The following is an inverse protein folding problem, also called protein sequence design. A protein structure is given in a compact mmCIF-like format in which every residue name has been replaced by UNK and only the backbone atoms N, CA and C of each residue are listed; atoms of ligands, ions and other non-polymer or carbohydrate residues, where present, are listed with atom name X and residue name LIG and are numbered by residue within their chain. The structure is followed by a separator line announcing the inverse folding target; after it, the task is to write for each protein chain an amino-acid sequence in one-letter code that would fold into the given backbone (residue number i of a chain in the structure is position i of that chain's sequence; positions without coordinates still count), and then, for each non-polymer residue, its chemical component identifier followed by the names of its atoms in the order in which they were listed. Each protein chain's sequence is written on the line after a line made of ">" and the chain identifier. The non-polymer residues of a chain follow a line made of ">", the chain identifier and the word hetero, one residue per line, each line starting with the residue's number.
data_IF_854416433203
#
_entry.id   IF_854416433203
#
_cell.length_a   1.000
_cell.length_b   1.000
_cell.length_c   1.000
_cell.angle_alpha   90.00
_cell.angle_beta   90.00
_cell.angle_gamma   90.00
#
_symmetry.space_group_name_H-M   'P 1'
#
loop_
_entity.id
_entity.type
_entity.pdbx_description
1 polymer ?
#
# COMPACT_ATOMS: atom_id res chain seq x y z
N UNK A 1 16.60 4.08 11.00
CA UNK A 1 16.01 3.05 11.78
C UNK A 1 15.80 1.77 11.79
N UNK A 2 16.02 0.83 12.40
CA UNK A 2 15.88 -0.68 12.50
C UNK A 2 14.98 -1.24 13.49
N UNK A 3 13.86 -1.20 12.68
CA UNK A 3 12.23 -1.87 13.33
C UNK A 3 12.56 -3.03 12.98
N UNK A 4 12.43 -3.75 14.11
CA UNK A 4 12.46 -5.53 14.05
C UNK A 4 11.69 -6.24 12.77
N UNK A 5 11.96 -7.16 12.54
CA UNK A 5 10.90 -8.01 11.64
C UNK A 5 9.05 -7.96 12.21
N UNK A 6 9.17 -7.98 13.50
CA UNK A 6 7.17 -8.10 14.00
C UNK A 6 6.82 -6.60 13.31
N UNK A 7 7.53 -5.43 13.31
CA UNK A 7 6.90 -4.18 12.92
C UNK A 7 6.84 -4.35 10.82
N UNK A 8 7.80 -5.10 10.42
CA UNK A 8 7.99 -5.13 9.27
C UNK A 8 6.74 -5.87 8.49
N UNK A 9 6.42 -7.15 9.48
CA UNK A 9 5.31 -8.39 9.06
C UNK A 9 4.07 -7.27 9.12
N UNK A 10 4.03 -6.56 10.36
CA UNK A 10 2.84 -6.05 10.53
C UNK A 10 2.40 -4.79 9.18
N UNK A 11 3.05 -4.03 8.99
CA UNK A 11 3.44 -3.10 7.86
C UNK A 11 2.75 -3.72 6.79
N UNK A 12 3.45 -4.68 5.87
CA UNK A 12 3.44 -5.46 4.79
C UNK A 12 1.60 -6.15 4.82
N UNK A 13 1.24 -6.96 6.22
CA UNK A 13 -0.17 -7.08 6.28
C UNK A 13 -0.97 -6.12 5.88
N UNK A 14 -0.49 -5.17 6.50
CA UNK A 14 -2.03 -3.39 6.58
C UNK A 14 -1.96 -2.86 5.08
N UNK A 15 -0.40 -3.15 4.26
CA UNK A 15 -0.31 -2.63 2.98
C UNK A 15 -1.38 -3.68 1.48
N UNK A 16 -1.29 -5.10 1.79
CA UNK A 16 -1.65 -6.13 1.66
C UNK A 16 -3.34 -5.94 1.68
N UNK A 17 -4.10 -5.85 3.09
CA UNK A 17 -4.95 -5.62 3.01
C UNK A 17 -5.75 -4.13 2.41
N UNK A 18 -5.19 -2.96 2.25
CA UNK A 18 -5.16 -1.89 1.59
C UNK A 18 -5.16 -2.32 0.24
N UNK A 19 -4.04 -3.25 -0.42
CA UNK A 19 -4.23 -3.18 -1.82
C UNK A 19 -5.66 -3.82 -2.35
N UNK A 20 -6.09 -5.15 -1.46
CA UNK A 20 -7.25 -5.86 -1.59
C UNK A 20 -8.72 -4.83 -1.79
N UNK A 21 -8.30 -4.08 -0.47
CA UNK A 21 -9.79 -3.04 -0.54
C UNK A 21 -9.74 -2.38 -1.82
N UNK A 22 -8.59 -1.50 -2.32
CA UNK A 22 -8.55 -0.76 -3.12
C UNK A 22 -9.00 -1.47 -4.40
N UNK A 23 -9.10 -2.74 -4.75
CA UNK A 23 -8.61 -3.57 -5.61
C UNK A 23 -10.37 -4.02 -5.64
N UNK A 24 -10.77 -4.06 -4.70
CA UNK A 24 -12.56 -4.91 -4.54
C UNK A 24 -13.15 -3.85 -4.48
N UNK A 25 -12.61 -2.10 -4.36
CA UNK A 25 -13.78 -0.95 -5.12
C UNK A 25 -13.40 -0.99 -6.69
N UNK A 26 -13.14 -1.35 -6.93
CA UNK A 26 -12.62 -1.41 -8.19
C UNK A 26 -12.99 -2.75 -9.19
N UNK A 27 -13.91 -3.30 -8.34
CA UNK A 27 -14.60 -4.51 -9.23
C UNK A 27 -14.11 -6.18 -9.00
N UNK A 28 -12.55 -5.71 -8.58
CA UNK A 28 -12.15 -7.58 -8.68
C UNK A 28 -12.59 -8.19 -7.32
N UNK A 29 -12.66 -9.51 -7.64
CA UNK A 29 -13.05 -10.17 -7.22
C UNK A 29 -12.04 -10.62 -5.96
N UNK A 30 -11.89 -10.48 -4.93
CA UNK A 30 -11.37 -11.00 -3.28
C UNK A 30 -10.57 -11.92 -3.67
N UNK A 31 -10.89 -12.75 -4.26
CA UNK A 31 -9.96 -14.31 -4.32
C UNK A 31 -9.24 -14.17 -5.22
N UNK A 32 -9.20 -13.33 -6.11
CA UNK A 32 -8.15 -12.50 -7.37
C UNK A 32 -6.83 -12.61 -6.58
N UNK A 33 -7.12 -11.63 -5.17
CA UNK A 33 -5.80 -11.08 -4.69
C UNK A 33 -5.44 -11.68 -3.42
N UNK A 34 -5.82 -13.09 -3.34
CA UNK A 34 -5.32 -14.03 -2.38
C UNK A 34 -4.10 -15.18 -3.23
N UNK A 35 -4.70 -14.99 -4.66
CA UNK A 35 -3.25 -16.04 -4.82
C UNK A 35 -2.24 -15.83 -5.19
N UNK A 36 -1.08 -16.57 -5.87
CA UNK A 36 0.30 -16.01 -5.77
C UNK A 36 0.97 -14.85 -6.03
N UNK A 37 0.14 -14.44 -7.50
CA UNK A 37 0.24 -13.33 -7.78
C UNK A 37 -0.19 -12.04 -7.22
N UNK A 38 -1.54 -12.52 -6.35
CA UNK A 38 -1.21 -11.42 -5.55
C UNK A 38 -0.67 -10.96 -4.27
N UNK A 39 -1.29 -11.66 -2.76
CA UNK A 39 -0.43 -11.70 -1.68
C UNK A 39 0.89 -12.45 -1.37
N UNK A 40 1.24 -13.52 -2.47
CA UNK A 40 2.47 -13.89 -2.75
C UNK A 40 3.47 -13.26 -3.11
N UNK A 41 3.41 -13.03 -4.11
CA UNK A 41 4.17 -11.73 -5.13
C UNK A 41 4.63 -10.64 -4.21
N UNK A 42 3.39 -9.97 -3.10
CA UNK A 42 3.74 -9.12 -2.14
C UNK A 42 4.95 -9.97 -1.48
N UNK A 43 4.38 -10.48 -0.70
CA UNK A 43 5.63 -11.12 0.18
C UNK A 43 6.89 -11.35 -0.20
N UNK A 44 6.70 -12.20 -1.78
CA UNK A 44 8.36 -12.25 -2.13
C UNK A 44 8.94 -10.78 -2.28
N UNK A 45 8.90 -9.79 -2.78
CA UNK A 45 8.64 -8.17 -3.07
C UNK A 45 9.31 -7.44 -1.53
N UNK A 46 8.61 -8.15 -0.88
CA UNK A 46 8.75 -7.04 0.69
C UNK A 46 9.90 -7.94 1.21
N UNK A 47 9.75 -9.19 1.24
CA UNK A 47 10.85 -9.89 2.30
C UNK A 47 11.97 -10.22 1.71
N UNK A 48 12.16 -10.70 0.27
CA UNK A 48 13.89 -11.00 -0.24
C UNK A 48 14.22 -9.44 -1.02
N UNK A 49 15.72 -10.08 0.16
CA UNK A 49 16.88 -8.50 -0.63
C UNK A 49 17.11 -8.24 -1.68
N UNK A 50 16.62 -8.74 -2.82
CA UNK A 50 17.10 -8.70 -4.27
C UNK A 50 16.09 -7.60 -4.96
N UNK A 51 14.83 -7.36 -3.79
CA UNK A 51 13.70 -6.85 -4.56
C UNK A 51 14.27 -4.84 -4.78
N UNK A 52 14.28 -4.13 -5.91
CA UNK A 52 14.81 -3.44 -5.85
C UNK A 52 14.05 -1.90 -5.17
N UNK A 53 12.82 -2.52 -5.03
CA UNK A 53 11.49 -1.56 -3.97
C UNK A 53 12.12 -1.11 -2.98
N UNK A 54 12.69 -2.79 -2.49
CA UNK A 54 12.80 -3.04 -0.81
C UNK A 54 14.02 -2.36 -0.63
N UNK A 55 15.41 -2.34 -1.52
CA UNK A 55 16.22 -1.65 -1.40
C UNK A 55 16.25 -0.18 -1.26
N UNK A 56 15.63 0.31 -2.51
CA UNK A 56 15.34 2.00 -2.27
C UNK A 56 14.79 2.37 -0.54
N UNK A 57 13.08 1.49 -0.42
CA UNK A 57 12.49 1.73 0.75
C UNK A 57 13.93 1.27 1.99
N UNK A 58 14.72 0.76 2.14
CA UNK A 58 16.08 0.37 3.04
C UNK A 58 16.94 1.74 3.03
N UNK A 59 17.55 2.21 2.04
CA UNK A 59 18.33 3.55 2.10
C UNK A 59 17.38 4.71 2.04
N UNK A 60 16.18 5.09 1.50
CA UNK A 60 15.64 5.73 2.44
C UNK A 60 15.03 6.10 3.99
N UNK A 61 15.31 4.85 4.49
CA UNK A 61 14.52 4.87 5.89
C UNK A 61 16.21 5.01 6.85
N UNK A 62 17.19 4.86 5.92
CA UNK A 62 18.08 5.34 6.62
C UNK A 62 18.58 6.67 6.38
N UNK A 63 18.21 7.65 5.67
CA UNK A 63 17.74 9.18 5.79
C UNK A 63 18.62 9.11 4.19
N UNK A 64 18.96 8.78 3.41
CA UNK A 64 19.25 8.84 1.55
C UNK A 64 18.33 9.68 1.01
N UNK A 65 18.95 10.47 0.60
CA UNK A 65 17.78 11.36 -0.65
C UNK A 65 17.30 10.25 -1.95
N UNK A 66 15.95 10.69 -2.42
CA UNK A 66 15.59 9.53 -3.33
C UNK A 66 16.66 9.90 -4.70
N UNK A 67 16.87 10.88 -5.13
CA UNK A 67 17.53 11.21 -6.13
C UNK A 67 18.22 10.49 -6.03
N UNK A 68 19.64 11.03 -4.91
CA UNK A 68 20.42 10.20 -4.96
C UNK A 68 20.78 8.63 -4.97
N UNK A 69 19.59 8.17 -4.26
CA UNK A 69 19.21 5.99 -4.56
C UNK A 69 19.05 6.16 -5.83
N UNK A 70 18.26 7.21 -6.90
CA UNK A 70 17.98 6.55 -7.73
C UNK A 70 19.17 6.75 -9.13
N UNK A 71 19.75 7.73 -8.89
CA UNK A 71 21.18 8.36 -9.88
C UNK A 71 22.00 6.78 -9.51
N UNK A 72 22.25 6.33 -8.38
CA UNK A 72 23.44 5.51 -7.75
C UNK A 72 22.67 3.86 -8.71
N UNK A 73 21.33 3.68 -8.93
CA UNK A 73 20.92 2.67 -9.61
C UNK A 73 20.72 2.35 -11.00
N UNK A 74 21.32 1.23 -11.09
CA UNK A 74 21.24 0.76 -12.39
C UNK A 74 19.79 0.16 -13.09
N UNK A 75 18.53 0.22 -11.90
CA UNK A 75 17.86 -0.34 -12.46
C UNK A 75 16.50 -0.21 -12.09
N UNK A 76 15.54 0.27 -12.54
CA UNK A 76 14.49 0.90 -12.20
C UNK A 76 13.58 0.14 -11.22
N UNK A 77 13.05 1.20 -9.88
CA UNK A 77 12.11 1.11 -8.73
C UNK A 77 10.59 1.62 -9.32
N UNK A 78 9.92 0.12 -9.69
CA UNK A 78 9.02 0.40 -10.64
C UNK A 78 7.62 0.96 -9.13
N UNK A 79 8.30 0.69 -8.16
CA UNK A 79 7.12 1.17 -6.72
C UNK A 79 7.58 2.88 -7.23
N UNK A 80 8.38 3.38 -7.14
CA UNK A 80 8.92 4.69 -7.10
C UNK A 80 7.78 5.76 -7.95
N UNK A 81 7.61 5.04 -9.56
CA UNK A 81 6.53 5.62 -10.26
C UNK A 81 4.90 5.62 -10.87
N UNK A 82 4.63 4.40 -9.58
CA UNK A 82 3.49 3.39 -9.24
C UNK A 82 2.67 4.06 -7.82
N UNK A 83 4.09 4.59 -7.12
CA UNK A 83 3.17 5.29 -6.28
C UNK A 83 1.93 6.46 -6.62
N UNK A 84 2.00 7.53 -7.04
CA UNK A 84 1.09 8.21 -7.25
C UNK A 84 0.31 7.99 -7.89
N UNK A 85 0.11 7.18 -8.72
CA UNK A 85 -1.36 6.32 -9.38
C UNK A 85 -1.87 5.46 -8.32
N UNK A 86 -1.33 5.39 -7.49
CA UNK A 86 -2.21 3.94 -6.45
C UNK A 86 -2.95 5.42 -5.55
N UNK A 87 -2.58 6.85 -5.32
CA UNK A 87 -2.96 7.57 -4.63
C UNK A 87 -4.34 8.45 -5.34
N UNK A 88 -3.84 8.67 -6.90
CA UNK A 88 -5.02 8.81 -7.72
C UNK A 88 -6.41 7.96 -7.93
N UNK A 89 -5.71 6.73 -7.73
CA UNK A 89 -7.16 5.50 -7.87
C UNK A 89 -7.74 5.72 -6.16
N UNK A 90 -6.65 6.31 -4.97
CA UNK A 90 -7.68 5.55 -3.84
C UNK A 90 -8.78 7.34 -3.53
N UNK A 91 -8.13 8.27 -4.49
CA UNK A 91 -9.31 9.26 -4.45
C UNK A 91 -10.16 9.12 -5.33
N UNK A 92 -10.18 8.62 -6.16
CA UNK A 92 -11.25 8.19 -7.25
C UNK A 92 -12.17 7.49 -6.92
N UNK A 93 -12.02 6.16 -5.91
CA UNK A 93 -12.39 5.71 -5.64
C UNK A 93 -13.46 5.47 -3.96
N UNK A 94 -12.82 7.07 -3.73
CA UNK A 94 -12.80 7.21 -2.25
C UNK A 94 -12.47 6.32 -1.21
N UNK A 95 -11.24 5.95 -1.61
CA UNK A 95 -10.99 4.76 -0.47
C UNK A 95 -9.91 5.43 -0.02
N UNK A 96 -9.16 5.33 2.14
CA UNK A 96 -8.92 5.71 2.48
C UNK A 96 -7.66 4.58 2.68
N UNK A 97 -6.38 4.91 2.03
CA UNK A 97 -5.18 3.70 2.19
C UNK A 97 -3.92 4.35 2.87
N UNK A 98 -4.32 4.44 4.35
CA UNK A 98 -2.90 4.89 5.04
C UNK A 98 -1.70 4.51 5.04
N UNK A 99 -1.29 3.23 4.96
CA UNK A 99 0.19 2.85 4.55
C UNK A 99 0.55 3.21 2.95
N UNK A 100 -0.18 2.92 2.22
CA UNK A 100 0.36 3.36 0.70
C UNK A 100 0.04 4.67 0.57
N UNK A 101 -0.63 5.38 1.06
CA UNK A 101 -0.13 6.91 1.22
C UNK A 101 0.71 7.59 1.96
N UNK A 102 1.42 7.21 3.14
CA UNK A 102 2.56 7.40 3.74
C UNK A 102 3.78 7.15 3.00
N UNK A 103 3.76 5.70 2.31
CA UNK A 103 4.63 5.76 1.14
C UNK A 103 4.95 6.72 -0.11
N UNK A 104 3.93 7.34 -0.81
CA UNK A 104 3.48 7.89 -1.91
C UNK A 104 4.07 9.42 -1.04
N UNK A 105 4.09 9.43 0.25
CA UNK A 105 4.29 11.05 0.40
C UNK A 105 5.96 11.11 0.91
N UNK A 106 6.20 10.00 1.30
CA UNK A 106 8.05 9.83 1.60
C UNK A 106 8.83 9.87 0.24
N UNK A 107 7.73 9.23 -0.67
CA UNK A 107 8.68 9.35 -2.25
C UNK A 107 8.51 10.82 -2.90
N UNK A 108 7.40 11.53 -2.63
CA UNK A 108 7.37 13.11 -2.81
C UNK A 108 8.32 14.19 -2.00
N UNK A 109 9.06 13.38 -0.97
CA UNK A 109 9.29 14.02 -0.06
C UNK A 109 8.60 15.11 0.74
N UNK A 110 7.48 14.75 1.12
CA UNK A 110 6.31 15.56 1.98
C UNK A 110 6.12 15.10 3.58
N UNK A 111 6.83 13.94 3.35
CA UNK A 111 6.92 13.31 4.75
C UNK A 111 8.57 12.01 4.69
N UNK A 112 8.55 12.36 6.21
CA UNK A 112 10.18 11.63 6.54
C UNK A 112 9.64 10.02 7.25
N UNK A 113 10.43 9.11 6.84
CA UNK A 113 10.38 7.88 6.94
C UNK A 113 10.24 7.83 8.58
N UNK A 114 10.74 8.69 9.45
CA UNK A 114 10.38 8.50 11.17
C UNK A 114 9.57 9.05 11.36
N UNK A 115 8.53 10.02 11.02
CA UNK A 115 6.97 10.54 11.23
C UNK A 115 6.19 10.01 10.46
N UNK A 116 6.43 9.20 9.26
CA UNK A 116 5.18 7.94 8.60
C UNK A 116 5.21 6.89 9.75
N UNK A 117 6.14 6.22 10.32
CA UNK A 117 6.03 5.31 11.65
C UNK A 117 5.18 5.77 12.56
N UNK A 118 5.52 7.44 13.22
CA UNK A 118 4.93 7.48 14.39
C UNK A 118 3.30 8.05 13.71
N UNK A 119 3.46 8.50 13.00
CA UNK A 119 1.77 8.69 12.09
C UNK A 119 0.61 7.38 12.13
N UNK A 120 1.57 5.78 11.04
CA UNK A 120 0.92 4.97 11.36
C UNK A 120 0.49 4.16 12.66
N UNK A 121 1.64 4.48 13.45
CA UNK A 121 1.12 3.50 14.87
C UNK A 121 0.22 4.39 15.83
N UNK A 122 -0.27 5.44 15.44
CA UNK A 122 -1.27 5.92 16.01
C UNK A 122 -2.42 6.08 15.48
N UNK A 123 -2.51 5.19 14.56
CA UNK A 123 -3.71 4.83 13.80
C UNK A 123 -4.84 3.81 14.85
N UNK A 124 -5.97 4.39 14.60
CA UNK A 124 -7.05 3.75 15.46
C UNK A 124 -7.22 2.45 14.44
N UNK A 125 -7.19 1.06 15.07
CA UNK A 125 -7.32 0.14 14.24
C UNK A 125 -9.06 0.04 13.64
N UNK A 126 -9.57 0.95 14.25
CA UNK A 126 -11.17 1.33 13.37
C UNK A 126 -11.08 1.76 12.01
N UNK A 127 -10.34 1.81 11.41
CA UNK A 127 -10.05 2.02 10.22
C UNK A 127 -10.43 0.96 9.17
N UNK A 128 -10.39 -0.30 9.70
CA UNK A 128 -10.62 -2.06 9.19
C UNK A 128 -12.50 -1.96 9.04
N UNK A 129 -12.69 -1.39 10.02
CA UNK A 129 -14.21 -1.12 10.21
C UNK A 129 -15.44 0.27 9.59
N UNK A 130 -14.86 1.52 9.32
CA UNK A 130 -15.01 2.44 8.56
C UNK A 130 -15.29 2.22 7.01
N UNK A 131 -14.52 1.42 6.76
CA UNK A 131 -14.08 0.93 5.32
C UNK A 131 -15.31 -0.37 4.99
N UNK A 132 -15.35 -1.49 5.78
CA UNK A 132 -16.48 -2.45 5.87
C UNK A 132 -17.35 -1.86 5.90
N UNK A 133 -17.90 -0.89 6.71
CA UNK A 133 -19.04 -0.27 6.28
C UNK A 133 -19.80 0.35 5.21
N UNK A 134 -18.49 0.64 4.44
CA UNK A 134 -18.80 1.45 3.07
C UNK A 134 -18.85 0.03 1.87
N UNK A 135 -18.39 -1.26 2.01
CA UNK A 135 -18.60 -2.19 1.17
C UNK A 135 -19.90 -2.70 1.53
N UNK A 136 -20.60 -2.22 2.60
CA UNK A 136 -21.72 -2.82 2.76
C UNK A 136 -23.06 -2.48 2.38
N UNK A 137 -23.04 -1.32 1.95
CA UNK A 137 -23.71 -0.28 1.04
C UNK A 137 -24.02 -0.30 -0.18
N UNK A 138 -23.48 -1.72 -0.90
CA UNK A 138 -23.36 -1.52 -2.39
C UNK A 138 -24.02 -2.95 -2.38
N UNK A 139 -25.35 -3.17 -2.18
CA UNK A 139 -26.27 -5.02 -2.71
C UNK A 139 -26.73 -3.78 -3.97
N UNK A 140 -26.29 -4.56 -5.26
CA UNK A 140 -27.10 -4.14 -6.30
C UNK A 140 -28.59 -3.83 -6.17
N UNK A 141 -28.83 -2.21 -6.80
CA UNK A 141 -30.12 -2.05 -7.03
C UNK A 141 -30.84 -3.61 -7.34
N UNK A 142 -31.76 -4.08 -6.83
CA UNK A 142 -33.09 -5.08 -7.05
C UNK A 142 -33.20 -4.86 -8.86
N UNK A 143 -32.85 -5.32 -9.76
CA UNK A 143 -33.11 -6.05 -11.29
C UNK A 143 -34.70 -6.59 -10.89
N UNK A 144 -35.80 -6.02 -10.08
CA UNK A 144 -37.11 -6.75 -10.03
C UNK A 144 -37.59 -7.04 -12.10
N UNK A 145 -36.95 -7.49 -13.04
CA UNK A 145 -37.82 -7.58 -14.27
C UNK A 145 -38.72 -8.86 -13.97
N UNK A 146 -40.48 -7.80 -13.57
CA UNK A 146 -41.42 -8.64 -14.28
C UNK A 146 -41.53 -8.56 -15.63
N UNK A 147 -41.51 -9.93 -15.57
CA UNK A 147 -42.61 -10.46 -16.46
C UNK A 147 -43.22 -11.94 -16.52
#
# INVERSE_FOLDING_TARGET
>A
MHLGNNCMAALVAQGCSEIRWLATKMGAKPTTLSGLSGSGDIMLTCFVNLSRNRNVGLRLGSGEKLGEILDSMNQVAEGVSTAGAVIALAQKYNVKLPVLTAVARIIDNELTPKRAVMELMNLPQRWRKSNRNQSKRMEPPNLFCHT
#
